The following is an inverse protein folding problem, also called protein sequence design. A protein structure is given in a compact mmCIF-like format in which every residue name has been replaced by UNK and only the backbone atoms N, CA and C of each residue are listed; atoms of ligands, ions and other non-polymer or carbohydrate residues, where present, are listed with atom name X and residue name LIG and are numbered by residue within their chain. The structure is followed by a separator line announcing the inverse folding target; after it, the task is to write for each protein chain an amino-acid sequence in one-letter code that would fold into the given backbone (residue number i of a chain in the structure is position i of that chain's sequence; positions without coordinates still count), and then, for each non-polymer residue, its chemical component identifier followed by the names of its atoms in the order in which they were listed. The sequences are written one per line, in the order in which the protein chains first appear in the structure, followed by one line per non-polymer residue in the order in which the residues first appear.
data_IF_312622867421
#
_entry.id   IF_312622867421
#
_cell.length_a   1.000
_cell.length_b   1.000
_cell.length_c   1.000
_cell.angle_alpha   90.00
_cell.angle_beta   90.00
_cell.angle_gamma   90.00
#
_symmetry.space_group_name_H-M   'P 1'
#
loop_
_entity.id
_entity.type
_entity.pdbx_description
1 polymer ?
#
# COMPACT_ATOMS: atom_id res chain seq x y z
N UNK A 1 51.63 -23.99 46.10
CA UNK A 1 51.90 -24.32 44.38
C UNK A 1 50.73 -25.36 43.67
N UNK A 2 49.75 -24.78 43.59
CA UNK A 2 49.82 -23.85 42.61
C UNK A 2 48.57 -23.64 42.00
N UNK A 3 47.54 -22.25 41.94
CA UNK A 3 46.87 -22.06 41.99
C UNK A 3 46.17 -22.76 40.30
N UNK A 4 44.33 -23.30 40.72
CA UNK A 4 43.45 -23.48 39.47
C UNK A 4 43.24 -22.51 39.04
N UNK A 5 44.05 -22.12 38.00
CA UNK A 5 43.92 -21.18 36.96
C UNK A 5 42.56 -21.63 36.35
N UNK A 6 41.50 -20.66 36.31
CA UNK A 6 39.74 -20.37 35.99
C UNK A 6 40.28 -20.32 34.00
N UNK A 7 40.03 -21.40 33.76
CA UNK A 7 39.63 -21.63 32.17
C UNK A 7 38.50 -20.95 31.67
N UNK A 8 39.93 -19.15 30.73
CA UNK A 8 39.00 -18.57 30.51
C UNK A 8 37.82 -18.48 29.53
N UNK A 9 36.65 -17.98 30.01
CA UNK A 9 35.55 -17.63 29.05
C UNK A 9 36.42 -17.04 27.86
N UNK A 10 36.78 -18.11 27.17
CA UNK A 10 36.85 -17.00 25.83
C UNK A 10 35.37 -16.50 25.08
N UNK A 11 36.40 -14.90 25.27
CA UNK A 11 35.30 -14.21 24.90
C UNK A 11 35.35 -14.58 22.93
N UNK A 12 34.23 -15.33 22.30
CA UNK A 12 34.31 -15.37 20.82
C UNK A 12 33.28 -14.23 20.51
N UNK A 13 33.63 -13.18 20.36
CA UNK A 13 33.82 -12.10 19.47
C UNK A 13 33.09 -12.85 18.01
N UNK A 14 31.72 -12.24 18.20
CA UNK A 14 31.08 -12.94 16.89
C UNK A 14 31.83 -12.81 15.52
N UNK A 15 31.97 -14.18 14.55
CA UNK A 15 32.27 -13.95 13.44
C UNK A 15 31.91 -12.57 12.55
N UNK A 16 32.66 -11.54 12.23
CA UNK A 16 31.92 -10.62 11.49
C UNK A 16 32.09 -10.99 9.87
N UNK A 17 30.46 -11.84 9.80
CA UNK A 17 29.95 -11.91 8.52
C UNK A 17 28.70 -10.82 8.16
N UNK A 18 28.96 -9.80 7.54
CA UNK A 18 27.58 -8.38 7.07
C UNK A 18 26.78 -9.44 6.02
N UNK A 19 25.61 -9.10 5.72
CA UNK A 19 25.08 -9.01 4.72
C UNK A 19 25.02 -8.74 3.47
N UNK A 20 25.27 -9.63 2.39
CA UNK A 20 26.01 -9.50 1.00
C UNK A 20 24.93 -8.41 0.76
N UNK A 21 25.12 -6.96 0.65
CA UNK A 21 25.00 -6.05 -0.08
C UNK A 21 25.10 -5.63 -1.67
N UNK A 22 23.89 -6.01 -2.74
CA UNK A 22 24.48 -5.67 -3.80
C UNK A 22 24.67 -4.05 -3.75
N UNK A 23 25.32 -3.04 -4.56
CA UNK A 23 25.13 -1.76 -4.35
C UNK A 23 23.80 -1.65 -5.26
N UNK A 24 23.05 -0.70 -3.70
CA UNK A 24 21.67 -0.17 -4.22
C UNK A 24 21.66 0.56 -5.40
N UNK A 25 21.31 0.09 -6.26
CA UNK A 25 20.41 1.09 -7.04
C UNK A 25 18.98 1.47 -7.51
N UNK A 26 18.98 2.56 -7.30
CA UNK A 26 17.49 3.07 -7.11
C UNK A 26 16.72 2.75 -8.29
N UNK A 27 15.70 1.96 -8.26
CA UNK A 27 14.80 2.17 -9.99
C UNK A 27 13.72 2.64 -9.63
N UNK A 28 13.15 2.85 -10.51
CA UNK A 28 12.07 3.60 -11.33
C UNK A 28 11.75 2.97 -12.59
N UNK A 29 11.88 2.27 -13.65
CA UNK A 29 11.93 1.55 -14.25
C UNK A 29 11.78 0.17 -14.59
N UNK A 30 11.17 -1.08 -14.94
CA UNK A 30 10.95 -2.13 -15.42
C UNK A 30 11.33 -2.90 -16.49
N UNK A 31 12.07 -1.82 -17.71
CA UNK A 31 12.62 -2.62 -18.99
C UNK A 31 13.76 -3.31 -18.76
N UNK A 32 14.70 -3.07 -17.48
CA UNK A 32 16.07 -3.65 -18.22
C UNK A 32 16.39 -4.61 -17.45
N UNK A 33 15.24 -5.68 -16.99
CA UNK A 33 15.25 -6.82 -15.67
C UNK A 33 14.77 -7.98 -16.27
N UNK A 34 15.77 -8.89 -15.80
CA UNK A 34 15.07 -10.18 -16.19
C UNK A 34 14.18 -10.79 -14.80
N UNK A 35 13.34 -10.40 -14.59
CA UNK A 35 12.36 -11.11 -13.44
C UNK A 35 12.29 -12.76 -13.26
N UNK A 36 12.47 -13.26 -12.37
CA UNK A 36 12.67 -14.76 -12.33
C UNK A 36 11.23 -15.21 -12.59
N UNK A 37 10.29 -14.24 -12.36
CA UNK A 37 8.59 -14.43 -12.12
C UNK A 37 7.74 -13.32 -12.82
N UNK A 38 7.02 -13.70 -13.76
CA UNK A 38 5.88 -12.92 -14.19
C UNK A 38 5.21 -11.69 -13.32
N UNK A 39 4.99 -12.19 -11.93
CA UNK A 39 4.67 -11.79 -10.98
C UNK A 39 5.49 -10.64 -10.12
N UNK A 40 6.91 -10.86 -9.95
CA UNK A 40 7.74 -9.82 -9.54
C UNK A 40 7.96 -8.62 -10.58
N UNK A 41 8.35 -9.20 -12.15
CA UNK A 41 7.99 -8.16 -13.20
C UNK A 41 6.28 -6.97 -12.79
N UNK A 42 5.25 -8.01 -12.60
CA UNK A 42 3.97 -7.26 -12.28
C UNK A 42 3.99 -6.69 -11.58
N UNK A 43 4.72 -7.12 -9.91
CA UNK A 43 5.15 -6.23 -9.01
C UNK A 43 6.21 -4.69 -9.26
N UNK A 44 7.05 -5.05 -9.64
CA UNK A 44 7.77 -4.04 -10.08
C UNK A 44 7.14 -2.67 -10.97
N UNK A 45 5.97 -3.33 -11.53
CA UNK A 45 5.38 -2.07 -12.20
C UNK A 45 4.45 -1.53 -11.44
N UNK A 46 3.77 -2.17 -10.62
CA UNK A 46 2.63 -1.65 -9.89
C UNK A 46 3.88 -0.12 -8.55
N UNK A 47 4.77 -0.45 -8.44
CA UNK A 47 5.70 0.22 -7.36
C UNK A 47 6.22 1.52 -8.34
N UNK A 48 6.85 1.26 -9.82
CA UNK A 48 7.57 2.24 -10.64
C UNK A 48 5.89 3.52 -10.91
N UNK A 49 5.21 2.12 -11.30
CA UNK A 49 3.40 3.24 -11.58
C UNK A 49 3.90 4.23 -10.63
N UNK A 50 3.80 3.77 -9.08
CA UNK A 50 3.52 4.60 -8.32
C UNK A 50 4.69 5.48 -7.89
N UNK A 51 5.71 5.38 -8.69
CA UNK A 51 6.35 6.14 -8.25
C UNK A 51 7.57 6.00 -7.16
N UNK A 52 7.36 4.51 -6.28
CA UNK A 52 7.74 4.10 -5.36
C UNK A 52 9.53 3.69 -5.60
N UNK A 53 10.45 4.32 -4.84
CA UNK A 53 11.54 3.45 -5.30
C UNK A 53 12.11 2.02 -4.95
N UNK A 54 12.17 1.42 -5.99
CA UNK A 54 12.95 0.04 -5.60
C UNK A 54 14.51 -0.53 -5.83
N UNK A 55 14.85 -1.65 -5.16
CA UNK A 55 15.55 -2.86 -6.11
C UNK A 55 15.06 -4.11 -6.20
N UNK A 56 15.86 -4.71 -6.70
CA UNK A 56 15.34 -6.03 -7.21
C UNK A 56 16.48 -7.15 -6.37
N UNK A 57 16.18 -7.82 -5.73
CA UNK A 57 16.97 -8.72 -4.85
C UNK A 57 18.16 -8.25 -3.91
N UNK A 58 18.33 -6.96 -3.79
CA UNK A 58 19.68 -6.54 -3.17
C UNK A 58 20.41 -6.81 -2.16
N UNK A 59 19.89 -7.13 -1.12
CA UNK A 59 20.93 -7.92 -0.19
C UNK A 59 20.27 -9.37 0.13
N UNK A 60 21.38 -10.40 0.18
CA UNK A 60 20.93 -11.63 0.54
C UNK A 60 21.70 -11.67 2.48
N UNK A 61 21.05 -12.32 2.75
CA UNK A 61 21.32 -12.81 4.23
C UNK A 61 21.37 -13.75 4.69
N UNK A 62 22.80 -14.01 5.51
CA UNK A 62 22.99 -15.73 5.65
C UNK A 62 22.00 -15.92 7.02
N UNK A 63 21.61 -17.02 7.43
CA UNK A 63 20.77 -17.27 8.10
C UNK A 63 21.55 -18.89 8.80
N UNK A 64 22.34 -19.72 8.55
CA UNK A 64 22.83 -20.68 8.72
C UNK A 64 24.15 -20.74 8.43
N UNK A 65 25.56 -21.45 9.47
CA UNK A 65 26.95 -21.54 9.23
C UNK A 65 26.93 -22.77 9.54
N UNK A 66 28.24 -23.12 8.89
CA UNK A 66 28.90 -24.45 9.28
C UNK A 66 29.64 -24.74 10.70
N UNK A 67 30.40 -25.31 10.87
CA UNK A 67 31.29 -25.63 11.92
C UNK A 67 32.66 -24.27 11.79
N UNK A 68 33.11 -24.17 10.83
CA UNK A 68 34.22 -23.73 10.19
C UNK A 68 33.53 -21.83 10.30
N UNK A 69 32.22 -21.46 10.63
CA UNK A 69 31.99 -20.10 10.72
C UNK A 69 31.25 -19.96 9.08
N UNK A 70 31.36 -20.73 8.44
CA UNK A 70 31.25 -20.06 6.91
C UNK A 70 29.74 -20.05 7.00
N UNK A 71 28.76 -18.90 5.54
CA UNK A 71 27.45 -19.14 5.64
C UNK A 71 27.03 -20.02 4.62
N UNK A 72 26.22 -21.52 4.90
CA UNK A 72 25.82 -22.55 4.30
C UNK A 72 24.29 -22.28 4.09
N UNK A 73 23.58 -21.03 4.19
CA UNK A 73 22.35 -21.04 3.57
C UNK A 73 21.94 -19.39 3.83
N UNK A 74 21.24 -18.86 2.53
CA UNK A 74 20.95 -17.52 2.76
C UNK A 74 19.27 -17.40 2.53
N UNK A 75 18.88 -16.25 2.55
CA UNK A 75 17.65 -15.64 2.36
C UNK A 75 17.61 -14.19 1.33
N UNK A 76 17.19 -14.10 0.13
CA UNK A 76 17.52 -13.22 -0.77
C UNK A 76 16.09 -12.40 -0.42
N UNK A 77 15.87 -11.27 -0.40
CA UNK A 77 14.09 -10.95 -0.77
C UNK A 77 13.94 -10.62 -1.56
N UNK A 78 12.92 -10.82 -2.25
CA UNK A 78 13.01 -10.02 -4.14
C UNK A 78 12.60 -8.69 -4.01
N UNK A 79 12.40 -7.98 -3.03
CA UNK A 79 12.65 -6.49 -3.51
C UNK A 79 12.98 -6.02 -2.54
N UNK A 80 13.51 -4.58 -2.29
CA UNK A 80 13.63 -3.73 -1.15
C UNK A 80 13.28 -2.49 -1.45
N UNK A 81 11.97 -1.90 -0.71
CA UNK A 81 11.94 -0.16 -0.64
C UNK A 81 12.73 0.59 0.23
N UNK A 82 13.63 1.28 -0.65
CA UNK A 82 14.24 2.38 1.01
C UNK A 82 13.80 3.52 1.44
N UNK A 83 12.41 3.68 0.54
CA UNK A 83 11.52 5.06 1.30
C UNK A 83 10.79 4.70 2.63
N UNK A 84 10.76 3.14 2.89
CA UNK A 84 10.44 2.80 3.72
C UNK A 84 11.09 1.85 4.60
N UNK A 85 12.14 1.35 4.13
CA UNK A 85 13.56 0.63 5.15
C UNK A 85 12.48 -0.47 5.12
N UNK A 86 12.07 -1.34 3.61
CA UNK A 86 11.13 -2.56 3.47
C UNK A 86 11.67 -3.42 2.40
N UNK A 87 12.02 -4.85 3.02
CA UNK A 87 11.94 -6.16 2.70
C UNK A 87 10.65 -6.18 2.09
N UNK A 88 10.40 -6.84 0.62
CA UNK A 88 9.11 -7.37 0.17
C UNK A 88 9.75 -8.83 -0.56
N UNK A 89 8.84 -10.18 0.11
CA UNK A 89 9.07 -11.31 -0.14
C UNK A 89 7.76 -11.81 -0.69
N UNK A 90 7.60 -12.19 -2.39
CA UNK A 90 6.86 -12.45 -3.00
C UNK A 90 6.48 -14.24 -2.96
N UNK A 91 5.18 -14.18 -2.63
CA UNK A 91 5.33 -16.01 -2.66
C UNK A 91 3.92 -16.39 -3.51
N UNK A 92 4.31 -16.73 -4.60
CA UNK A 92 3.68 -17.49 -5.80
C UNK A 92 2.90 -18.76 -5.56
N UNK A 93 3.56 -19.45 -4.49
CA UNK A 93 4.00 -20.93 -4.50
C UNK A 93 2.80 -21.89 -3.55
N UNK A 94 2.40 -22.88 -4.20
CA UNK A 94 1.42 -23.80 -3.66
C UNK A 94 2.06 -23.90 -1.99
N UNK A 95 1.00 -24.29 -0.77
CA UNK A 95 1.23 -24.13 0.63
C UNK A 95 2.15 -25.14 1.34
N UNK A 96 2.79 -26.23 0.20
CA UNK A 96 3.53 -26.84 0.61
C UNK A 96 5.36 -26.43 0.97
N UNK A 97 5.52 -26.02 -0.60
CA UNK A 97 6.84 -24.51 -0.33
C UNK A 97 6.70 -23.62 0.38
N UNK A 98 5.47 -22.87 1.00
CA UNK A 98 5.66 -21.86 1.72
C UNK A 98 6.11 -22.16 3.44
N UNK A 99 6.08 -23.48 4.15
CA UNK A 99 6.89 -23.77 4.96
C UNK A 99 8.09 -23.51 5.18
N UNK A 100 8.84 -23.71 4.09
CA UNK A 100 9.86 -24.58 4.29
C UNK A 100 10.61 -22.42 4.29
N UNK A 101 10.35 -21.69 3.44
CA UNK A 101 10.12 -20.16 3.33
C UNK A 101 10.04 -19.60 4.79
N UNK A 102 8.77 -19.73 5.26
CA UNK A 102 8.43 -19.17 6.45
C UNK A 102 9.16 -19.57 7.79
N UNK A 103 9.89 -20.43 7.28
CA UNK A 103 11.24 -21.41 8.29
C UNK A 103 12.12 -20.16 8.23
N UNK A 104 12.93 -20.12 6.66
CA UNK A 104 14.06 -19.26 6.33
C UNK A 104 13.83 -17.97 6.93
N UNK A 105 12.55 -17.39 6.69
CA UNK A 105 11.45 -15.88 7.01
C UNK A 105 11.89 -15.71 8.89
N UNK A 106 11.39 -16.67 9.28
CA UNK A 106 11.38 -16.61 10.85
C UNK A 106 12.95 -16.32 11.16
N UNK A 107 13.69 -17.12 10.85
CA UNK A 107 15.13 -16.95 10.99
C UNK A 107 15.98 -15.62 10.93
N UNK A 108 15.28 -15.27 10.39
CA UNK A 108 15.72 -14.19 9.02
C UNK A 108 15.64 -13.15 10.56
N UNK A 109 14.14 -13.21 10.66
CA UNK A 109 13.71 -12.31 11.73
C UNK A 109 14.62 -12.02 13.50
N UNK A 110 14.63 -13.76 13.60
CA UNK A 110 14.93 -13.99 14.89
C UNK A 110 16.83 -13.43 15.10
N UNK A 111 17.44 -13.78 13.72
CA UNK A 111 19.22 -13.21 13.44
C UNK A 111 18.97 -11.28 13.32
N UNK A 112 17.79 -10.88 12.53
CA UNK A 112 17.94 -9.01 12.23
C UNK A 112 16.79 -9.03 12.91
N UNK A 113 17.13 -8.50 14.08
CA UNK A 113 15.16 -7.97 14.37
C UNK A 113 15.14 -6.39 13.54
N UNK A 114 15.83 -5.94 13.60
CA UNK A 114 15.77 -4.46 13.27
C UNK A 114 15.40 -4.21 11.48
N UNK A 115 15.52 -5.35 10.96
CA UNK A 115 14.61 -5.55 9.78
C UNK A 115 13.30 -5.71 9.24
N UNK A 116 13.19 -4.68 8.98
CA UNK A 116 11.37 -5.18 7.84
C UNK A 116 11.20 -5.87 6.98
N UNK A 117 10.52 -6.79 7.07
CA UNK A 117 10.25 -7.82 6.07
C UNK A 117 8.75 -7.85 6.02
N UNK A 118 8.03 -7.97 4.94
CA UNK A 118 6.90 -8.10 4.71
C UNK A 118 6.45 -9.51 3.39
N UNK A 119 5.86 -9.95 3.57
CA UNK A 119 5.23 -11.72 2.96
C UNK A 119 4.37 -10.84 1.98
N UNK A 120 4.14 -10.85 0.85
CA UNK A 120 3.31 -11.13 0.11
C UNK A 120 2.48 -11.99 -0.38
N UNK A 121 1.51 -12.79 -0.64
CA UNK A 121 0.84 -13.58 -1.11
C UNK A 121 0.34 -13.55 -2.70
N UNK A 122 0.16 -14.14 -3.50
CA UNK A 122 -0.68 -14.31 -5.04
C UNK A 122 -1.99 -13.30 -4.47
N UNK A 123 -2.56 -14.09 -3.88
CA UNK A 123 -4.18 -13.61 -3.19
C UNK A 123 -4.12 -12.23 -2.79
N UNK A 124 -3.20 -11.82 -1.96
CA UNK A 124 -2.83 -10.37 -1.39
C UNK A 124 -2.74 -9.31 -2.36
N UNK A 125 -2.09 -9.58 -3.11
CA UNK A 125 -1.65 -8.79 -4.65
C UNK A 125 -2.86 -8.43 -5.08
N UNK A 126 -3.35 -9.40 -5.25
CA UNK A 126 -4.43 -9.11 -6.11
C UNK A 126 -5.53 -8.58 -5.61
N UNK A 127 -5.80 -8.63 -4.50
CA UNK A 127 -6.45 -7.27 -3.32
C UNK A 127 -6.21 -5.88 -3.49
N UNK A 128 -4.46 -6.10 -3.46
CA UNK A 128 -3.48 -4.98 -3.25
C UNK A 128 -4.28 -4.18 -4.97
N UNK A 129 -4.49 -4.73 -6.22
CA UNK A 129 -4.99 -4.10 -7.30
C UNK A 129 -5.93 -3.76 -7.35
N UNK A 130 -7.34 -4.73 -6.92
CA UNK A 130 -8.34 -4.70 -7.12
C UNK A 130 -8.87 -3.43 -6.50
N UNK A 131 -8.11 -3.10 -5.14
CA UNK A 131 -8.65 -1.84 -4.83
C UNK A 131 -8.13 -0.56 -5.36
N UNK A 132 -7.68 -0.33 -6.51
CA UNK A 132 -6.84 0.57 -7.67
C UNK A 132 -7.53 0.75 -8.84
N UNK A 133 -7.26 -0.05 -9.25
CA UNK A 133 -7.45 0.20 -11.09
C UNK A 133 -8.34 -1.56 -12.15
N UNK A 134 -8.45 -2.36 -11.67
CA UNK A 134 -9.05 -3.26 -12.33
C UNK A 134 -10.31 -4.31 -11.93
N UNK A 135 -11.52 -3.43 -11.89
CA UNK A 135 -12.93 -4.07 -12.56
C UNK A 135 -13.10 -3.64 -13.15
N UNK A 136 -12.98 -3.79 -14.60
CA UNK A 136 -13.38 -4.14 -15.70
C UNK A 136 -13.48 -5.05 -15.97
N UNK A 137 -14.79 -5.97 -15.86
CA UNK A 137 -15.19 -7.51 -16.48
C UNK A 137 -16.23 -7.48 -15.16
N UNK A 138 -17.64 -7.54 -15.26
CA UNK A 138 -18.88 -8.60 -14.08
C UNK A 138 -19.54 -7.08 -13.61
N UNK A 139 -20.44 -7.28 -13.61
CA UNK A 139 -21.57 -7.04 -12.47
C UNK A 139 -22.40 -8.29 -12.39
N UNK A 140 -22.00 -9.80 -12.59
CA UNK A 140 -22.05 -10.75 -11.94
C UNK A 140 -21.99 -11.16 -10.35
N UNK A 141 -22.58 -9.90 -9.51
CA UNK A 141 -22.88 -9.99 -8.31
C UNK A 141 -23.28 -8.96 -7.06
N UNK A 142 -23.81 -9.63 -6.21
CA UNK A 142 -24.44 -8.65 -5.38
C UNK A 142 -23.74 -7.84 -3.53
N UNK A 143 -23.95 -7.16 -3.44
CA UNK A 143 -24.18 -6.55 -1.70
C UNK A 143 -23.99 -7.81 -0.73
N UNK A 144 -23.17 -8.19 0.02
CA UNK A 144 -23.47 -9.67 1.08
C UNK A 144 -23.76 -8.97 2.06
N UNK A 145 -22.92 -9.22 3.56
CA UNK A 145 -22.53 -8.58 4.42
C UNK A 145 -22.77 -7.27 4.64
N UNK A 146 -23.70 -6.41 5.35
CA UNK A 146 -23.17 -5.32 5.65
C UNK A 146 -22.30 -4.98 6.82
N UNK A 147 -21.48 -3.99 6.46
CA UNK A 147 -19.95 -3.92 7.20
C UNK A 147 -20.13 -2.31 7.88
N UNK A 148 -20.84 -1.46 7.10
CA UNK A 148 -21.17 -0.23 8.05
C UNK A 148 -22.45 0.32 7.26
N UNK A 149 -23.37 0.56 8.19
CA UNK A 149 -24.28 1.48 7.53
C UNK A 149 -23.86 3.04 7.37
N UNK A 150 -25.16 3.62 6.93
CA UNK A 150 -25.09 5.18 6.73
C UNK A 150 -25.11 5.96 7.82
N UNK A 151 -25.55 5.59 9.25
CA UNK A 151 -25.80 6.10 10.33
C UNK A 151 -24.30 6.11 10.88
N UNK A 152 -23.83 5.05 11.27
CA UNK A 152 -22.36 4.78 11.81
C UNK A 152 -21.44 5.88 11.08
N UNK A 153 -21.56 5.71 9.78
CA UNK A 153 -20.35 6.41 8.97
C UNK A 153 -20.52 8.02 9.25
N UNK A 154 -21.89 8.52 9.16
CA UNK A 154 -22.00 9.86 9.56
C UNK A 154 -22.04 10.49 10.58
N UNK A 155 -22.02 9.52 11.70
CA UNK A 155 -21.96 9.69 13.07
C UNK A 155 -20.08 9.89 13.34
N UNK A 156 -19.46 8.82 13.10
CA UNK A 156 -18.06 8.71 12.82
C UNK A 156 -17.35 9.87 11.84
N UNK A 157 -17.83 10.79 10.85
CA UNK A 157 -17.25 11.74 10.11
C UNK A 157 -17.49 12.63 10.92
N UNK A 158 -18.79 12.90 11.83
CA UNK A 158 -19.09 13.93 13.23
C UNK A 158 -18.41 14.52 13.81
N UNK A 159 -17.55 13.29 14.53
CA UNK A 159 -16.67 13.23 15.57
C UNK A 159 -14.98 13.57 14.98
N UNK A 160 -14.79 13.21 13.99
CA UNK A 160 -13.68 13.62 12.99
C UNK A 160 -13.59 14.78 12.71
N UNK A 161 -15.29 15.47 12.22
CA UNK A 161 -15.05 16.87 12.09
C UNK A 161 -14.76 17.63 13.09
N UNK A 162 -15.12 17.82 14.48
CA UNK A 162 -14.89 18.35 15.60
C UNK A 162 -13.45 17.85 15.37
N UNK A 163 -12.48 17.09 15.74
CA UNK A 163 -11.42 16.98 15.46
C UNK A 163 -10.48 17.96 14.34
N UNK A 164 -10.94 17.68 13.11
CA UNK A 164 -10.36 18.37 12.40
C UNK A 164 -10.31 19.84 12.45
N UNK A 165 -11.67 20.37 12.89
CA UNK A 165 -11.78 21.55 13.27
C UNK A 165 -10.92 22.50 14.30
N UNK A 166 -10.89 21.69 15.07
CA UNK A 166 -9.65 21.72 16.48
C UNK A 166 -8.49 21.69 15.59
N UNK A 167 -7.79 20.77 15.06
CA UNK A 167 -6.57 20.68 14.75
C UNK A 167 -6.45 21.62 13.46
N UNK A 168 -7.07 21.84 12.73
CA UNK A 168 -6.88 23.10 11.46
C UNK A 168 -7.79 24.59 11.52
N UNK A 169 -8.25 24.49 12.21
CA UNK A 169 -9.31 26.02 12.96
C UNK A 169 -8.06 26.97 13.80
N UNK A 170 -9.35 27.49 14.34
CA UNK A 170 -8.55 29.06 15.24
C UNK A 170 -8.09 30.45 14.61
N UNK A 171 -8.22 31.42 15.37
CA UNK A 171 -7.78 32.58 15.33
C UNK A 171 -6.52 33.01 14.21
N UNK A 172 -7.02 33.33 13.29
CA UNK A 172 -5.66 33.48 12.32
C UNK A 172 -5.38 32.63 11.70
N UNK A 173 -5.81 31.31 11.98
CA UNK A 173 -5.59 30.31 10.78
C UNK A 173 -5.68 30.46 9.49
N UNK A 174 -4.79 30.08 8.90
CA UNK A 174 -5.09 30.15 7.15
C UNK A 174 -6.39 29.16 6.80
N UNK A 175 -7.15 29.36 5.55
CA UNK A 175 -8.43 28.51 5.48
C UNK A 175 -7.19 27.29 4.68
N UNK A 176 -7.67 26.13 5.51
CA UNK A 176 -7.45 24.90 4.82
C UNK A 176 -7.98 24.29 3.18
N UNK A 177 -7.11 23.19 2.10
CA UNK A 177 -7.68 22.92 1.19
C UNK A 177 -7.82 21.57 1.55
N UNK A 178 -9.35 21.13 1.65
CA UNK A 178 -9.38 19.68 1.53
C UNK A 178 -10.08 19.04 0.43
N UNK A 179 -8.85 18.10 -0.03
CA UNK A 179 -8.98 17.63 -1.10
C UNK A 179 -9.08 16.12 -1.03
N UNK A 180 -10.26 15.58 -1.90
CA UNK A 180 -10.67 14.64 -2.31
C UNK A 180 -10.18 13.68 -3.25
N UNK A 181 -9.88 12.52 -2.54
CA UNK A 181 -8.60 11.65 -3.95
C UNK A 181 -9.63 10.97 -4.38
N UNK A 182 -9.87 10.77 -5.27
CA UNK A 182 -10.98 9.80 -6.04
C UNK A 182 -12.59 9.95 -5.68
N UNK A 183 -13.42 9.20 -6.03
CA UNK A 183 -15.22 9.18 -5.83
C UNK A 183 -14.79 8.63 -4.47
N UNK A 184 -14.45 7.96 -4.06
CA UNK A 184 -14.95 7.72 -2.34
C UNK A 184 -14.37 8.96 -1.38
N UNK A 185 -13.16 9.13 -1.84
CA UNK A 185 -12.74 10.61 -1.47
C UNK A 185 -13.99 11.95 -1.23
N UNK A 186 -14.43 12.01 -2.40
CA UNK A 186 -15.74 12.55 -2.87
C UNK A 186 -16.53 12.23 -2.15
N UNK A 187 -16.98 11.45 -1.94
CA UNK A 187 -18.04 11.01 -1.03
C UNK A 187 -18.20 11.44 0.53
N UNK A 188 -16.75 10.81 1.18
CA UNK A 188 -16.62 11.42 2.31
C UNK A 188 -16.32 12.80 2.64
N UNK A 189 -16.17 13.63 1.79
CA UNK A 189 -15.94 14.77 2.00
C UNK A 189 -17.30 15.61 1.50
N UNK A 190 -18.36 15.19 1.07
CA UNK A 190 -19.56 15.44 1.15
C UNK A 190 -20.33 15.73 2.05
N UNK A 191 -20.30 14.11 2.82
CA UNK A 191 -20.16 14.27 3.94
C UNK A 191 -19.99 14.71 4.97
N UNK A 192 -18.92 15.03 5.35
CA UNK A 192 -17.92 15.77 5.91
C UNK A 192 -18.02 17.48 6.38
N UNK A 193 -18.35 17.99 4.86
CA UNK A 193 -18.77 19.13 4.75
C UNK A 193 -19.70 20.07 5.98
N UNK A 194 -20.91 19.53 5.89
CA UNK A 194 -22.08 20.14 6.84
C UNK A 194 -21.31 20.21 8.17
N UNK A 195 -20.75 18.80 8.78
CA UNK A 195 -20.51 18.86 10.34
C UNK A 195 -18.85 20.03 9.99
N UNK A 196 -18.32 19.93 9.49
CA UNK A 196 -17.24 21.33 9.92
C UNK A 196 -17.31 22.28 9.70
N UNK A 197 -18.24 22.75 8.81
CA UNK A 197 -19.21 24.46 8.90
C UNK A 197 -19.43 24.59 9.96
N UNK A 198 -20.41 23.10 10.98
CA UNK A 198 -20.99 23.91 11.79
C UNK A 198 -20.25 23.90 13.15
N UNK A 199 -18.90 23.22 12.98
CA UNK A 199 -17.74 23.39 14.26
C UNK A 199 -16.79 24.71 13.44
N UNK A 200 -17.22 25.68 12.43
CA UNK A 200 -16.91 26.86 12.40
C UNK A 200 -15.62 26.95 11.59
N UNK A 201 -15.28 26.19 10.73
CA UNK A 201 -14.28 25.92 9.77
C UNK A 201 -14.58 26.48 8.66
N UNK A 202 -14.07 27.49 8.15
CA UNK A 202 -13.58 27.98 6.54
C UNK A 202 -12.36 27.35 6.29
N UNK A 203 -12.85 26.93 4.85
CA UNK A 203 -11.93 26.04 4.07
C UNK A 203 -12.17 25.79 2.46
N UNK A 204 -11.44 25.84 1.71
CA UNK A 204 -11.54 25.27 0.30
C UNK A 204 -11.80 23.84 0.25
N UNK A 205 -12.53 23.43 -0.97
CA UNK A 205 -12.81 22.19 -1.54
C UNK A 205 -11.99 21.89 -2.77
N UNK A 206 -11.33 20.83 -3.08
CA UNK A 206 -10.96 20.27 -4.59
C UNK A 206 -11.10 18.99 -4.23
N UNK A 207 -10.59 18.10 -5.55
CA UNK A 207 -10.83 16.95 -5.60
C UNK A 207 -9.54 16.47 -7.09
N UNK A 208 -9.01 15.61 -6.55
CA UNK A 208 -7.75 14.70 -7.26
C UNK A 208 -8.24 13.49 -7.63
N UNK A 209 -7.84 12.64 -8.85
CA UNK A 209 -8.03 11.71 -9.44
C UNK A 209 -6.90 11.39 -9.86
N UNK A 210 -6.00 10.15 -8.87
CA UNK A 210 -4.94 9.40 -9.10
C UNK A 210 -5.37 8.38 -10.10
N UNK A 211 -4.53 8.00 -11.11
CA UNK A 211 -5.21 7.05 -12.13
C UNK A 211 -3.99 6.35 -12.63
N UNK A 212 -3.43 5.18 -12.95
CA UNK A 212 -2.66 4.64 -14.03
C UNK A 212 -3.24 4.73 -15.11
N UNK A 213 -2.29 5.39 -15.96
CA UNK A 213 -2.26 5.31 -17.28
C UNK A 213 -1.39 4.28 -17.63
N UNK A 214 -1.91 3.81 -18.67
CA UNK A 214 -0.95 2.93 -19.10
C UNK A 214 -0.14 3.48 -20.55
N UNK A 215 1.24 2.99 -20.48
CA UNK A 215 1.58 4.10 -21.67
C UNK A 215 1.27 3.84 -22.78
N UNK A 216 1.30 4.58 -23.68
CA UNK A 216 0.52 4.20 -25.25
C UNK A 216 1.67 4.08 -26.30
N UNK A 217 2.87 3.22 -25.23
CA UNK A 217 4.18 3.07 -26.34
C UNK A 217 5.07 1.49 -25.66
N UNK A 218 5.73 1.21 -26.35
CA UNK A 218 6.71 0.32 -26.06
C UNK A 218 7.66 0.11 -25.01
N UNK A 219 7.59 1.00 -23.86
CA UNK A 219 8.10 1.24 -22.93
C UNK A 219 7.15 0.95 -21.94
N UNK A 220 8.40 0.72 -20.62
CA UNK A 220 6.95 -0.60 -19.67
C UNK A 220 6.96 0.51 -18.47
N UNK A 221 6.20 0.15 -18.09
CA UNK A 221 4.84 0.55 -16.75
C UNK A 221 4.32 1.66 -16.77
N UNK A 222 2.82 1.61 -16.79
CA UNK A 222 2.11 2.74 -16.71
C UNK A 222 2.01 3.58 -15.58
N UNK A 223 1.82 5.03 -16.05
CA UNK A 223 2.84 5.80 -14.60
C UNK A 223 1.10 6.34 -14.22
N UNK A 224 0.98 5.94 -12.93
CA UNK A 224 0.11 6.87 -12.31
C UNK A 224 0.41 8.61 -12.03
N UNK A 225 -0.78 8.41 -12.40
CA UNK A 225 -0.30 10.63 -12.90
C UNK A 225 -2.11 11.12 -11.48
N UNK A 226 -1.44 12.02 -11.60
CA UNK A 226 -3.15 13.16 -11.06
C UNK A 226 -3.06 13.57 -12.51
N UNK A 227 -4.28 13.37 -12.52
CA UNK A 227 -4.78 13.81 -14.66
C UNK A 227 -5.35 15.04 -14.62
N UNK A 228 -5.71 15.98 -13.28
CA UNK A 228 -6.07 17.40 -13.15
C UNK A 228 -6.05 17.36 -12.13
N UNK A 229 -4.95 18.35 -11.47
CA UNK A 229 -4.67 19.16 -10.37
C UNK A 229 -6.06 19.59 -9.85
N UNK A 230 -5.72 20.25 -8.39
CA UNK A 230 -6.60 20.75 -7.84
C UNK A 230 -6.52 22.06 -8.43
N UNK A 231 -8.03 23.02 -8.95
CA UNK A 231 -8.25 24.08 -9.46
C UNK A 231 -7.50 25.25 -7.88
N UNK A 232 -7.94 24.74 -7.50
CA UNK A 232 -7.14 25.83 -6.18
C UNK A 232 -5.74 25.09 -5.95
N UNK A 233 -4.62 26.02 -5.61
CA UNK A 233 -3.20 25.87 -5.72
C UNK A 233 -2.73 25.26 -4.37
N UNK A 234 -2.36 24.10 -4.18
CA UNK A 234 -1.81 23.73 -2.84
C UNK A 234 -0.78 24.45 -2.54
N UNK A 235 0.10 24.81 -2.93
CA UNK A 235 1.04 25.70 -2.77
C UNK A 235 0.83 26.88 -1.46
N UNK A 236 1.52 26.67 -0.41
CA UNK A 236 2.23 27.28 1.16
C UNK A 236 0.65 26.79 2.23
N UNK A 237 -0.32 25.90 1.33
CA UNK A 237 -1.41 25.52 2.28
C UNK A 237 -1.20 24.32 3.20
N UNK A 238 -2.13 24.37 4.60
CA UNK A 238 -2.14 23.39 4.79
C UNK A 238 -3.21 22.71 3.90
N UNK A 239 -2.95 21.31 3.67
CA UNK A 239 -3.94 20.62 2.72
C UNK A 239 -4.06 19.36 3.86
N UNK A 240 -5.58 18.97 3.60
CA UNK A 240 -6.53 17.73 4.05
C UNK A 240 -6.51 16.84 2.72
N UNK A 241 -5.73 15.59 2.63
CA UNK A 241 -6.17 14.90 1.76
C UNK A 241 -7.06 13.63 2.35
N UNK A 242 -8.22 13.20 1.42
CA UNK A 242 -9.40 12.81 1.90
C UNK A 242 -9.66 11.69 0.96
N UNK A 243 -9.21 10.05 1.62
CA UNK A 243 -9.68 9.05 0.80
C UNK A 243 -10.98 8.06 1.90
N UNK A 244 -11.61 7.54 0.65
CA UNK A 244 -12.80 6.82 0.75
C UNK A 244 -12.05 5.20 1.87
N UNK A 245 -11.42 5.09 1.27
CA UNK A 245 -10.19 3.78 1.35
C UNK A 245 -9.06 3.71 1.53
N UNK A 246 -7.85 3.34 2.43
CA UNK A 246 -6.59 3.17 2.41
C UNK A 246 -6.53 1.62 2.45
N UNK A 247 -5.53 1.30 1.37
CA UNK A 247 -5.23 -0.18 1.64
C UNK A 247 -3.57 -0.54 1.72
N UNK A 248 -3.18 -0.38 0.40
CA UNK A 248 -1.94 -0.64 0.30
C UNK A 248 -0.93 0.20 0.99
N UNK A 249 -1.47 1.94 1.01
CA UNK A 249 -0.74 2.80 0.83
C UNK A 249 -0.07 3.37 -0.22
N UNK A 250 0.14 2.92 -0.82
CA UNK A 250 0.68 3.61 -2.15
C UNK A 250 0.47 4.10 -3.22
N UNK A 251 -1.18 4.54 -3.20
CA UNK A 251 -2.19 5.87 -3.18
C UNK A 251 -2.07 6.92 -2.42
N UNK A 252 -2.27 7.02 -1.64
CA UNK A 252 -2.27 7.48 -0.33
C UNK A 252 -0.54 8.94 -0.65
N UNK A 253 0.23 7.68 -0.12
CA UNK A 253 1.67 8.16 -0.15
C UNK A 253 2.37 8.49 -1.38
N UNK A 254 1.48 8.39 -2.70
CA UNK A 254 2.59 9.06 -4.00
C UNK A 254 1.21 10.31 -4.18
N UNK A 255 0.24 10.20 -3.70
CA UNK A 255 -1.03 11.72 -3.70
C UNK A 255 0.13 12.74 -2.03
N UNK A 256 0.80 12.19 -1.17
CA UNK A 256 1.14 12.53 -0.32
C UNK A 256 2.25 13.61 -0.96
N UNK A 257 3.38 13.00 -1.27
CA UNK A 257 4.18 12.64 -2.16
C UNK A 257 4.43 13.74 -3.20
N UNK A 258 3.25 14.08 -3.26
CA UNK A 258 2.55 15.13 -5.11
C UNK A 258 2.86 16.14 -4.31
N UNK A 259 1.56 16.44 -3.15
CA UNK A 259 1.30 17.74 -2.73
C UNK A 259 2.31 18.22 -1.92
N UNK A 260 3.48 17.26 -1.34
CA UNK A 260 4.81 18.32 -1.08
C UNK A 260 5.67 18.85 -2.25
N UNK A 261 5.62 18.13 -3.18
CA UNK A 261 6.24 18.69 -4.17
C UNK A 261 5.36 20.09 -5.11
N UNK A 262 3.98 20.10 -5.19
CA UNK A 262 3.12 21.47 -5.50
C UNK A 262 3.63 21.83 -4.14
N UNK A 263 4.31 22.46 -3.33
CA UNK A 263 4.78 23.15 -2.38
C UNK A 263 3.59 23.40 -1.39
N UNK A 264 2.88 22.50 -0.59
CA UNK A 264 1.97 22.32 0.61
C UNK A 264 2.56 22.57 1.62
N UNK A 265 2.25 23.54 2.42
CA UNK A 265 3.12 23.71 3.90
C UNK A 265 3.00 22.68 4.47
N UNK A 266 1.80 21.71 4.57
CA UNK A 266 1.61 20.42 5.73
C UNK A 266 0.11 19.99 5.03
N UNK A 267 0.82 18.47 5.25
CA UNK A 267 -0.06 17.69 4.32
C UNK A 267 -0.91 16.48 5.72
N UNK A 268 -2.03 16.57 6.10
CA UNK A 268 -2.73 15.93 6.76
C UNK A 268 -3.51 14.84 5.44
N UNK A 269 -3.68 13.41 6.53
CA UNK A 269 -4.08 12.52 5.60
C UNK A 269 -5.23 11.95 6.24
N UNK A 270 -6.87 11.71 5.84
CA UNK A 270 -8.01 11.55 6.70
C UNK A 270 -8.08 9.95 5.45
N UNK A 271 -8.43 8.92 5.79
CA UNK A 271 -9.15 7.40 5.69
C UNK A 271 -10.38 7.23 5.97
N UNK A 272 -11.76 7.18 5.69
CA UNK A 272 -12.99 7.07 6.01
C UNK A 272 -12.87 5.79 6.72
N UNK A 273 -12.31 4.54 5.30
CA UNK A 273 -11.86 2.81 5.74
C UNK A 273 -10.14 2.99 5.69
N UNK A 274 -9.84 2.30 6.63
CA UNK A 274 -8.80 1.46 6.88
C UNK A 274 -8.35 0.24 6.95
N UNK A 275 -7.67 -0.22 5.78
CA UNK A 275 -7.73 -1.84 5.88
C UNK A 275 -6.20 -1.79 6.04
N UNK A 276 -5.76 -2.02 7.27
CA UNK A 276 -4.68 -2.26 7.50
C UNK A 276 -4.01 -3.44 7.59
N UNK A 277 -4.97 -4.17 7.56
CA UNK A 277 -4.08 -5.82 7.12
C UNK A 277 -3.62 -5.70 5.89
N UNK A 278 -3.77 -4.60 4.63
CA UNK A 278 -3.27 -4.88 3.19
C UNK A 278 -2.11 -3.97 3.42
N UNK A 279 -1.83 -3.17 3.98
CA UNK A 279 -0.82 -2.28 4.34
C UNK A 279 0.53 -2.78 3.74
N UNK A 280 0.56 -2.55 2.77
CA UNK A 280 2.02 -2.18 1.91
C UNK A 280 3.04 -1.37 2.26
N UNK A 281 2.61 -0.47 2.39
CA UNK A 281 3.79 0.93 2.75
C UNK A 281 3.02 1.54 3.90
N UNK A 282 3.52 2.68 4.58
CA UNK A 282 3.01 2.91 5.52
C UNK A 282 2.47 4.26 5.27
N UNK A 283 1.41 5.06 5.76
CA UNK A 283 1.15 6.06 5.64
C UNK A 283 0.37 6.44 6.62
N UNK A 284 1.24 7.69 7.35
CA UNK A 284 0.50 8.16 8.51
C UNK A 284 -0.82 9.17 8.10
N UNK A 285 -1.76 8.19 8.73
CA UNK A 285 -3.43 8.67 9.09
C UNK A 285 -3.52 9.47 10.19
N UNK A 286 -3.64 10.83 9.95
CA UNK A 286 -4.07 11.80 10.78
C UNK A 286 -5.60 11.58 11.40
N UNK A 287 -6.28 11.42 10.60
CA UNK A 287 -7.46 10.87 10.75
C UNK A 287 -8.17 9.25 10.33
N UNK A 288 -8.88 8.97 11.18
CA UNK A 288 -9.11 7.18 10.70
C UNK A 288 -10.53 7.17 11.28
N UNK A 289 -11.55 6.88 9.94
CA UNK A 289 -12.81 6.24 10.42
C UNK A 289 -12.84 4.92 11.02
N UNK A 290 -12.94 4.30 10.14
CA UNK A 290 -13.07 2.61 10.34
C UNK A 290 -11.92 1.83 10.18
N UNK A 291 -11.34 0.93 10.64
CA UNK A 291 -10.79 -0.48 10.53
C UNK A 291 -11.50 -1.54 9.64
N UNK A 292 -11.16 -1.73 8.52
CA UNK A 292 -11.79 -2.49 7.86
C UNK A 292 -11.60 -3.66 7.31
N UNK A 293 -12.03 -5.26 7.09
CA UNK A 293 -11.20 -6.18 7.18
C UNK A 293 -11.08 -6.38 5.26
N UNK A 294 -10.15 -7.55 4.94
CA UNK A 294 -9.27 -8.16 3.78
C UNK A 294 -10.54 -7.73 2.78
N UNK A 295 -11.96 -8.03 3.25
CA UNK A 295 -13.12 -8.20 2.30
C UNK A 295 -13.05 -7.39 0.86
N UNK A 296 -13.44 -7.88 0.18
CA UNK A 296 -13.96 -7.40 -0.87
C UNK A 296 -15.31 -6.27 -0.64
N UNK A 297 -15.23 -4.64 -0.73
CA UNK A 297 -15.93 -3.98 0.11
C UNK A 297 -16.84 -3.12 -1.54
N UNK A 298 -18.06 -2.67 -1.17
CA UNK A 298 -18.70 -2.32 -2.70
C UNK A 298 -19.68 -0.97 -0.90
N UNK A 299 -20.02 -0.30 -2.39
CA UNK A 299 -21.17 1.20 -1.26
C UNK A 299 -20.30 2.25 -1.04
N UNK A 300 -20.71 3.20 -0.20
CA UNK A 300 -20.20 4.46 0.08
C UNK A 300 -18.70 5.13 -0.84
N UNK A 301 -19.42 5.42 -2.51
CA UNK A 301 -18.21 5.68 -2.95
C UNK A 301 -16.97 5.10 -3.27
N UNK A 302 -16.76 3.85 -2.95
CA UNK A 302 -15.90 3.36 -3.80
C UNK A 302 -16.09 2.89 -5.11
N UNK A 303 -14.76 2.41 -5.66
CA UNK A 303 -14.40 2.46 -6.89
C UNK A 303 -14.36 1.20 -7.34
N UNK A 304 -14.69 -0.04 -6.60
CA UNK A 304 -14.65 -1.57 -6.84
C UNK A 304 -16.05 -1.71 -7.22
N UNK A 305 -16.98 -2.39 -8.20
CA UNK A 305 -18.00 -2.47 -8.59
C UNK A 305 -18.89 -1.34 -8.53
N UNK A 306 -18.37 -0.63 -9.63
CA UNK A 306 -19.05 0.70 -10.20
C UNK A 306 -20.70 1.18 -9.70
N UNK A 307 -21.38 -0.16 -10.54
CA UNK A 307 -22.95 -0.12 -9.57
C UNK A 307 -23.60 0.19 -8.72
N UNK A 308 -22.73 -0.24 -7.54
CA UNK A 308 -22.87 0.10 -5.73
C UNK A 308 -22.39 0.90 -5.58
N UNK A 309 -21.65 1.88 -5.90
CA UNK A 309 -20.85 3.14 -6.06
C UNK A 309 -22.02 4.37 -4.86
N UNK A 310 -23.26 3.70 -4.99
CA UNK A 310 -23.49 5.46 -4.88
C UNK A 310 -24.88 4.86 -3.50
N UNK A 311 -24.69 3.36 -3.48
CA UNK A 311 -24.67 2.59 -2.13
C UNK A 311 -24.84 3.75 -0.84
N UNK A 312 -25.28 4.20 0.06
CA UNK A 312 -25.32 5.02 1.22
C UNK A 312 -24.77 4.12 2.29
N UNK A 313 -24.12 2.95 2.64
CA UNK A 313 -23.51 1.73 2.73
C UNK A 313 -22.11 1.22 2.82
N UNK A 314 -21.48 0.65 3.67
CA UNK A 314 -20.40 -0.29 3.45
C UNK A 314 -20.69 -1.68 2.83
N UNK A 315 -20.50 -2.61 2.50
CA UNK A 315 -21.06 -4.53 2.96
C UNK A 315 -20.05 -5.00 2.01
N UNK A 316 -19.37 -6.40 1.94
CA UNK A 316 -19.00 -6.75 1.66
C UNK A 316 -19.60 -6.92 0.27
N UNK A 317 -18.95 -7.57 -0.52
CA UNK A 317 -19.11 -7.99 -2.29
C UNK A 317 -19.30 -9.74 -2.48
N UNK A 318 -20.91 -10.22 -2.63
CA UNK A 318 -20.53 -11.22 -3.07
C UNK A 318 -21.09 -11.93 -4.42
N UNK A 319 -19.98 -12.50 -5.25
CA UNK A 319 -20.34 -13.40 -6.53
C UNK A 319 -21.33 -13.69 -6.56
N UNK A 320 -21.98 -13.75 -7.81
CA UNK A 320 -22.81 -14.90 -8.35
C UNK A 320 -22.29 -15.94 -8.59
N UNK A 321 -23.07 -17.11 -7.68
CA UNK A 321 -22.03 -18.41 -8.40
C UNK A 321 -22.05 -18.73 -10.14
N UNK A 322 -21.15 -19.23 -10.58
CA UNK A 322 -21.39 -19.24 -12.14
C UNK A 322 -20.50 -20.54 -12.15
N UNK A 323 -21.04 -21.67 -12.42
CA UNK A 323 -21.14 -22.69 -12.85
C UNK A 323 -19.70 -22.96 -14.00
N UNK A 324 -18.73 -23.19 -13.94
CA UNK A 324 -17.69 -23.30 -14.88
C UNK A 324 -17.01 -22.35 -15.04
N UNK A 325 -17.22 -21.44 -14.16
CA UNK A 325 -15.93 -20.16 -14.35
C UNK A 325 -14.59 -20.22 -13.70
N UNK A 326 -13.88 -21.12 -13.99
CA UNK A 326 -12.29 -21.12 -13.57
C UNK A 326 -11.64 -19.99 -14.03
N UNK A 327 -11.22 -19.26 -13.07
CA UNK A 327 -10.33 -17.86 -13.41
C UNK A 327 -8.91 -17.91 -14.78
N UNK A 328 -9.42 -18.66 -15.97
CA UNK A 328 -8.34 -18.42 -16.54
C UNK A 328 -7.72 -17.28 -16.33
N UNK A 329 -6.10 -17.07 -16.09
CA UNK A 329 -5.64 -16.42 -16.37
C UNK A 329 -4.80 -16.51 -18.06
N UNK A 330 -5.59 -16.04 -18.83
CA UNK A 330 -5.05 -15.82 -20.23
C UNK A 330 -3.77 -14.63 -20.05
N UNK A 331 -2.58 -14.91 -19.82
CA UNK A 331 -1.47 -15.03 -20.07
C UNK A 331 -0.80 -16.04 -20.70
N UNK A 332 -1.09 -16.49 -21.96
CA UNK A 332 -0.60 -17.27 -23.23
C UNK A 332 0.21 -16.17 -24.28
N UNK A 333 1.34 -16.41 -24.55
CA UNK A 333 1.84 -15.73 -25.13
C UNK A 333 2.48 -16.50 -26.48
N UNK A 334 1.54 -17.37 -26.73
CA UNK A 334 2.11 -17.94 -27.85
C UNK A 334 0.85 -18.30 -28.99
N UNK A 335 0.12 -17.82 -29.34
CA UNK A 335 -0.64 -17.17 -30.30
C UNK A 335 -0.40 -16.14 -31.27
N UNK A 336 0.59 -16.39 -32.12
CA UNK A 336 1.19 -15.28 -33.34
C UNK A 336 0.30 -15.74 -33.82
N UNK A 337 -0.41 -15.31 -34.94
CA UNK A 337 -0.58 -15.52 -36.66
C UNK A 337 0.61 -15.24 -37.24
N UNK A 338 0.46 -16.44 -38.25
CA UNK A 338 1.46 -16.96 -39.55
C UNK A 338 0.78 -15.76 -40.59
#
# INVERSE_FOLDING_TARGET
MGDVQAAGILDVASPAWEPVHLPFRPRLRTADEAFAHPFEAAFARLLTAHRVRWSYEPTSFPIRWDDAHRPVAFVTPDFYLPDHRLYVELTTVRQRLVTRKHRKIRLLRDLYPNIKIKILYRRDYQRLILTGEATRTGNDGEPGRLVLDREAIVARLGELALQIARDLGGPGADSPLLLACGPGGRRVLADLTPPLRAAGLVFDTDAIRVRHVEGTGAGPGGVVTIRRGPLHDPAGRRVLIIHGIVSSGLTAAHAVRWLWRQGARDVSTLACLDRRCARLVDVELHYAGFDVPADLLVGYGLDARRTFRDAPFVATFRPFDRPGAELTPELDPSSRPD
#
